data_IF_148428746179
#
_entry.id   IF_148428746179
#
_cell.length_a   1.000
_cell.length_b   1.000
_cell.length_c   1.000
_cell.angle_alpha   90.00
_cell.angle_beta   90.00
_cell.angle_gamma   90.00
#
_symmetry.space_group_name_H-M   'P 1'
#
loop_
_entity.id
_entity.type
_entity.pdbx_description
1 polymer ?
#
# COMPACT_ATOMS: atom_id res chain seq x y z
N UNK A 1 -24.23 10.60 -3.10
CA UNK A 1 -23.37 9.59 -3.59
C UNK A 1 -22.54 9.68 -2.32
N UNK A 2 -22.00 8.83 -1.51
CA UNK A 2 -21.08 9.46 -0.45
C UNK A 2 -20.27 8.31 -0.57
N UNK A 3 -18.63 9.15 -0.25
CA UNK A 3 -17.55 8.56 -0.99
C UNK A 3 -17.22 7.40 0.02
N UNK A 4 -17.83 6.13 -0.08
CA UNK A 4 -17.77 5.15 0.92
C UNK A 4 -15.85 4.53 0.93
N UNK A 5 -15.11 4.50 -0.33
CA UNK A 5 -14.01 3.89 -0.78
C UNK A 5 -12.57 4.37 0.29
N UNK A 6 -12.32 5.59 0.22
CA UNK A 6 -11.47 6.05 0.56
C UNK A 6 -11.13 5.94 2.15
N UNK A 7 -12.32 5.84 2.86
CA UNK A 7 -11.91 5.45 4.13
C UNK A 7 -11.61 4.09 5.02
N UNK A 8 -12.14 3.08 4.31
CA UNK A 8 -11.33 1.71 4.13
C UNK A 8 -10.57 1.14 3.46
N UNK A 9 -9.86 2.29 2.90
CA UNK A 9 -8.28 1.63 2.05
C UNK A 9 -7.60 2.05 3.04
N UNK A 10 -7.64 3.13 3.53
CA UNK A 10 -6.62 3.66 5.04
C UNK A 10 -6.67 2.63 5.83
N UNK A 11 -7.78 2.36 6.49
CA UNK A 11 -7.75 1.45 7.57
C UNK A 11 -6.84 -0.31 7.22
N UNK A 12 -7.34 -0.46 5.93
CA UNK A 12 -6.58 -1.66 5.58
C UNK A 12 -5.28 -1.56 5.10
N UNK A 13 -4.72 -0.61 5.06
CA UNK A 13 -3.46 0.11 5.07
C UNK A 13 -2.53 -0.21 6.38
N UNK A 14 -3.50 0.99 6.87
CA UNK A 14 -2.61 1.06 8.71
C UNK A 14 -2.62 -0.51 9.34
N UNK A 15 -3.37 -1.52 9.35
CA UNK A 15 -3.81 -2.74 9.42
C UNK A 15 -2.72 -3.60 9.09
N UNK A 16 -2.35 -3.51 8.12
CA UNK A 16 -1.35 -4.32 7.30
C UNK A 16 -0.31 -3.74 7.33
N UNK A 17 0.36 -2.29 7.44
CA UNK A 17 1.63 -1.89 8.22
C UNK A 17 1.98 -2.40 9.57
N UNK A 18 0.62 -2.49 10.12
CA UNK A 18 0.88 -2.50 12.30
C UNK A 18 1.77 -4.33 11.67
N UNK A 19 0.34 -5.24 10.63
CA UNK A 19 1.03 -6.82 10.77
C UNK A 19 2.23 -7.09 10.23
N UNK A 20 2.62 -6.43 9.50
CA UNK A 20 3.95 -6.95 8.97
C UNK A 20 5.01 -6.09 9.61
N UNK A 21 5.00 -4.82 10.35
CA UNK A 21 6.09 -4.31 10.56
C UNK A 21 6.38 -4.00 12.05
N UNK A 22 4.84 -4.27 13.34
CA UNK A 22 4.77 -4.37 14.07
C UNK A 22 5.06 -2.74 14.75
N UNK A 23 5.69 -2.23 15.93
CA UNK A 23 5.95 -1.18 16.60
C UNK A 23 7.04 -0.54 15.25
N UNK A 24 7.55 -0.82 14.45
CA UNK A 24 8.43 0.07 13.53
C UNK A 24 8.32 1.16 13.13
N UNK A 25 7.85 2.58 13.76
CA UNK A 25 6.96 3.67 13.14
C UNK A 25 7.56 4.32 11.58
N UNK A 26 8.79 3.85 11.91
CA UNK A 26 9.62 4.34 10.55
C UNK A 26 9.18 3.59 9.51
N UNK A 27 9.32 2.35 9.32
CA UNK A 27 8.29 1.39 8.16
C UNK A 27 6.97 1.47 8.03
N UNK A 28 6.39 1.95 9.04
CA UNK A 28 4.91 2.24 8.95
C UNK A 28 5.23 3.26 8.16
N UNK A 29 4.98 4.52 8.66
CA UNK A 29 5.44 5.45 8.06
C UNK A 29 5.47 5.91 6.66
N UNK A 30 6.63 4.95 6.35
CA UNK A 30 7.20 4.62 5.09
C UNK A 30 6.08 3.60 3.86
N UNK A 31 5.31 2.70 4.47
CA UNK A 31 4.22 2.42 3.82
C UNK A 31 3.07 2.77 3.58
N UNK A 32 2.72 4.02 4.80
CA UNK A 32 1.94 4.71 4.49
C UNK A 32 1.80 5.61 3.51
N UNK A 33 3.07 6.01 3.15
CA UNK A 33 3.44 7.15 2.34
C UNK A 33 3.76 6.44 0.68
N UNK A 34 3.83 5.47 0.77
CA UNK A 34 4.15 4.44 -0.87
C UNK A 34 2.92 4.21 -1.06
N UNK A 35 1.89 3.95 -0.10
CA UNK A 35 0.91 3.57 -0.54
C UNK A 35 0.13 4.19 -0.77
N UNK A 36 -0.09 5.80 -0.31
CA UNK A 36 -0.62 7.17 -0.62
C UNK A 36 -0.27 7.28 -2.36
N UNK A 37 1.07 7.20 -2.43
CA UNK A 37 1.70 7.68 -3.72
C UNK A 37 0.88 6.25 -5.32
N UNK A 38 0.78 5.26 -4.81
CA UNK A 38 0.86 4.16 -5.29
C UNK A 38 -0.75 4.41 -6.13
N UNK A 39 -1.66 4.49 -5.10
CA UNK A 39 -3.29 4.94 -5.39
C UNK A 39 -3.43 5.72 -5.98
N UNK A 40 -2.70 6.98 -5.74
CA UNK A 40 -2.54 8.20 -6.82
C UNK A 40 -1.90 8.30 -7.81
N UNK A 41 -1.56 7.23 -8.56
CA UNK A 41 -1.19 6.65 -9.61
C UNK A 41 -2.06 5.62 -9.84
N UNK A 42 -3.56 5.44 -9.43
CA UNK A 42 -4.32 4.73 -10.16
C UNK A 42 -4.34 3.60 -9.63
N UNK A 43 -3.45 2.63 -8.84
CA UNK A 43 -3.61 1.22 -8.79
C UNK A 43 -4.42 0.97 -7.40
N UNK A 44 -5.06 -0.31 -7.38
CA UNK A 44 -6.22 -0.37 -6.65
C UNK A 44 -5.64 -0.75 -5.08
N UNK A 45 -6.33 -0.21 -3.74
CA UNK A 45 -5.82 0.15 -2.72
C UNK A 45 -5.20 -1.62 -2.02
N UNK A 46 -6.32 -2.37 -2.03
CA UNK A 46 -6.21 -4.02 -1.76
C UNK A 46 -5.00 -4.66 -2.20
N UNK A 47 -4.58 -4.33 -3.58
CA UNK A 47 -3.40 -4.63 -4.35
C UNK A 47 -2.01 -4.38 -3.96
N UNK A 48 -2.14 -2.46 -3.76
CA UNK A 48 -1.40 -1.63 -3.40
C UNK A 48 -0.44 -2.15 -1.63
N UNK A 49 -1.32 -2.47 -0.84
CA UNK A 49 -1.29 -3.15 0.60
C UNK A 49 -0.34 -4.15 0.37
N UNK A 50 -0.90 -5.46 -0.37
CA UNK A 50 -0.25 -6.28 -0.43
C UNK A 50 1.08 -6.51 -1.23
N UNK A 51 0.97 -5.91 -2.54
CA UNK A 51 2.69 -5.57 -2.60
C UNK A 51 3.49 -5.13 -2.27
N UNK A 52 3.10 -4.03 -1.72
CA UNK A 52 3.73 -3.02 -0.66
C UNK A 52 4.34 -4.13 0.30
N UNK A 53 3.75 -4.34 0.63
CA UNK A 53 4.04 -5.32 2.01
C UNK A 53 4.88 -6.73 1.65
N UNK A 54 4.90 -7.32 0.29
CA UNK A 54 5.61 -8.54 -0.39
C UNK A 54 7.09 -7.88 -0.10
N UNK A 55 6.87 -6.39 -0.57
CA UNK A 55 8.07 -5.90 -1.19
C UNK A 55 9.27 -5.25 0.04
N UNK A 56 8.55 -5.28 0.91
CA UNK A 56 8.92 -4.26 2.24
C UNK A 56 9.46 -2.64 1.99
N UNK A 57 8.04 -2.38 1.31
CA UNK A 57 7.86 -0.90 1.65
C UNK A 57 8.69 -0.67 0.23
N UNK A 58 9.44 -1.16 -0.62
CA UNK A 58 10.34 -0.82 -2.18
C UNK A 58 9.09 -0.43 -2.94
N UNK A 59 9.05 0.59 -3.01
CA UNK A 59 8.12 0.94 -4.27
C UNK A 59 8.35 0.90 -5.68
N UNK A 60 9.68 0.73 -5.52
CA UNK A 60 10.23 0.63 -7.12
C UNK A 60 10.02 -1.10 -7.47
N UNK A 61 10.01 -1.92 -6.46
CA UNK A 61 9.56 -3.22 -6.98
C UNK A 61 7.99 -3.14 -7.23
N UNK A 62 7.15 -3.32 -5.77
CA UNK A 62 5.88 -2.55 -6.13
C UNK A 62 5.17 -2.15 -7.74
N UNK A 63 6.01 -1.65 -8.14
CA UNK A 63 5.90 -0.59 -9.18
C UNK A 63 5.84 -1.59 -10.32
N UNK A 64 7.21 -1.90 -10.38
CA UNK A 64 7.64 -3.12 -11.05
C UNK A 64 6.71 -4.09 -11.19
N UNK A 65 6.55 -4.50 -10.18
CA UNK A 65 5.18 -5.71 -10.26
C UNK A 65 4.08 -5.44 -10.58
N UNK A 66 3.35 -4.11 -10.22
CA UNK A 66 2.02 -3.86 -10.82
C UNK A 66 2.38 -3.52 -12.74
N UNK A 67 3.46 -3.43 -12.88
CA UNK A 67 3.60 -2.32 -14.64
C UNK A 67 3.99 -4.07 -15.30
N UNK A 68 4.69 -5.61 -14.92
CA UNK A 68 4.96 -6.30 -15.72
C UNK A 68 4.34 -7.70 -15.46
N UNK A 69 3.64 -7.66 -13.55
CA UNK A 69 2.20 -8.49 -13.16
C UNK A 69 1.30 -8.38 -14.30
N UNK A 70 0.94 -7.84 -15.21
CA UNK A 70 -0.31 -7.46 -15.69
C UNK A 70 -0.38 -8.56 -17.35
N UNK A 71 -0.18 -9.88 -16.63
CA UNK A 71 -0.53 -11.06 -17.55
C UNK A 71 -1.47 -12.42 -17.06
#
# INVERSE_FOLDING_TARGET
MFYYGARDSWRLCDALAVKHYGDNPAKVREFVKEFGVLREMGFSPNKVAEVLAMYDNDREKAVWHFLNGST
#
